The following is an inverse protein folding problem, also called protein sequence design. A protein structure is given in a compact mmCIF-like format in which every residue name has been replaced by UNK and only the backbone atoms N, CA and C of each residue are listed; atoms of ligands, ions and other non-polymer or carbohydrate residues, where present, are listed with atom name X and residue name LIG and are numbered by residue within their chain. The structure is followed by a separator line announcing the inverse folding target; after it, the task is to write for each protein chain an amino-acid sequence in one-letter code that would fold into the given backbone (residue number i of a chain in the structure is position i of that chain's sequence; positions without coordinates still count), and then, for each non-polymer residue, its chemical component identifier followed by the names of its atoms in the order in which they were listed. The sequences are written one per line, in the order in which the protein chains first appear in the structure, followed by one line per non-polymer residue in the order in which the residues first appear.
data_IF_205169540789
#
_entry.id   IF_205169540789
#
_cell.length_a   1.000
_cell.length_b   1.000
_cell.length_c   1.000
_cell.angle_alpha   90.00
_cell.angle_beta   90.00
_cell.angle_gamma   90.00
#
_symmetry.space_group_name_H-M   'P 1'
#
loop_
_entity.id
_entity.type
_entity.pdbx_description
1 polymer ?
#
# COMPACT_ATOMS: atom_id res chain seq x y z
N UNK A 1 -48.27 0.12 -31.85
CA UNK A 1 -47.56 -0.93 -31.23
C UNK A 1 -46.21 -1.32 -31.23
N UNK A 2 -45.11 -0.89 -31.00
CA UNK A 2 -43.24 -0.54 -31.01
C UNK A 2 -43.05 -1.47 -29.90
N UNK A 3 -43.21 -2.89 -29.85
CA UNK A 3 -42.16 -3.47 -29.12
C UNK A 3 -40.42 -3.53 -29.23
N UNK A 4 -39.95 -2.61 -27.95
CA UNK A 4 -38.43 -2.62 -28.08
C UNK A 4 -38.37 -4.40 -28.16
N UNK A 5 -36.87 -4.34 -28.42
CA UNK A 5 -36.16 -5.53 -28.63
C UNK A 5 -35.58 -5.73 -26.99
N UNK A 6 -35.51 -6.91 -26.81
CA UNK A 6 -34.49 -7.14 -25.08
C UNK A 6 -33.36 -6.79 -25.20
N UNK A 7 -32.94 -5.94 -24.68
CA UNK A 7 -31.80 -5.79 -24.04
C UNK A 7 -30.81 -7.01 -23.73
N UNK A 8 -29.69 -7.37 -24.23
CA UNK A 8 -28.81 -8.27 -24.41
C UNK A 8 -28.06 -7.92 -22.39
N UNK A 9 -28.62 -8.16 -22.15
CA UNK A 9 -27.66 -8.60 -20.41
C UNK A 9 -26.26 -9.30 -20.52
N UNK A 10 -25.31 -8.67 -20.98
CA UNK A 10 -24.43 -9.27 -20.97
C UNK A 10 -23.48 -9.52 -19.52
N UNK A 11 -23.37 -10.65 -19.02
CA UNK A 11 -22.93 -11.08 -17.62
C UNK A 11 -21.49 -9.98 -17.32
N UNK A 12 -21.63 -9.92 -16.16
CA UNK A 12 -20.04 -9.20 -15.46
C UNK A 12 -18.87 -10.24 -16.19
N UNK A 13 -19.38 -11.44 -16.14
CA UNK A 13 -18.14 -13.03 -16.19
C UNK A 13 -17.22 -12.82 -16.90
N UNK A 14 -17.47 -12.67 -18.32
CA UNK A 14 -16.20 -12.37 -19.29
C UNK A 14 -15.10 -11.61 -19.30
N UNK A 15 -15.07 -10.62 -18.38
CA UNK A 15 -13.58 -9.43 -17.62
C UNK A 15 -12.66 -10.64 -16.18
N UNK A 16 -13.90 -11.33 -15.93
CA UNK A 16 -13.35 -11.87 -14.70
C UNK A 16 -12.41 -13.60 -15.21
N UNK A 17 -13.22 -13.71 -16.29
CA UNK A 17 -12.58 -15.20 -16.83
C UNK A 17 -11.24 -15.08 -17.46
N UNK A 18 -11.10 -13.81 -18.25
CA UNK A 18 -9.70 -13.49 -18.75
C UNK A 18 -8.63 -13.46 -18.22
N UNK A 19 -8.62 -13.47 -16.89
CA UNK A 19 -7.72 -13.16 -15.89
C UNK A 19 -7.21 -14.88 -15.34
N UNK A 20 -8.47 -15.67 -15.35
CA UNK A 20 -7.98 -16.86 -14.80
C UNK A 20 -6.61 -17.91 -16.20
N UNK A 21 -7.05 -17.62 -17.15
CA UNK A 21 -6.27 -18.56 -18.59
C UNK A 21 -4.66 -18.41 -18.97
N UNK A 22 -4.51 -17.20 -18.19
CA UNK A 22 -2.70 -16.76 -18.70
C UNK A 22 -1.69 -16.97 -17.96
N UNK A 23 -1.11 -18.17 -18.54
CA UNK A 23 -0.20 -18.80 -18.10
C UNK A 23 1.54 -18.41 -18.15
N UNK A 24 2.24 -18.30 -17.42
CA UNK A 24 3.97 -17.87 -17.61
C UNK A 24 4.08 -16.44 -17.35
N UNK A 25 5.60 -16.26 -17.81
CA UNK A 25 6.49 -15.00 -17.36
C UNK A 25 5.56 -13.65 -18.14
N UNK A 26 4.33 -13.53 -19.13
CA UNK A 26 3.52 -12.30 -19.00
C UNK A 26 2.68 -12.09 -17.99
N UNK A 27 2.41 -13.33 -17.40
CA UNK A 27 1.42 -12.68 -15.68
C UNK A 27 2.30 -12.04 -14.49
N UNK A 28 3.33 -12.42 -14.53
CA UNK A 28 4.70 -11.04 -13.75
C UNK A 28 4.84 -9.86 -14.29
N UNK A 29 5.09 -10.04 -15.40
CA UNK A 29 5.34 -8.78 -15.97
C UNK A 29 3.89 -7.83 -15.61
N UNK A 30 2.83 -8.77 -16.52
CA UNK A 30 1.19 -8.06 -15.84
C UNK A 30 1.13 -7.34 -14.68
N UNK A 31 1.38 -8.58 -13.83
CA UNK A 31 1.61 -8.25 -12.20
C UNK A 31 2.39 -6.40 -11.93
N UNK A 32 3.66 -7.05 -12.50
CA UNK A 32 4.71 -5.44 -12.09
C UNK A 32 3.57 -4.54 -12.61
N UNK A 33 3.23 -4.45 -13.82
CA UNK A 33 2.45 -3.08 -14.07
C UNK A 33 1.53 -2.55 -13.26
N UNK A 34 0.77 -3.48 -12.57
CA UNK A 34 0.16 -3.51 -12.01
C UNK A 34 0.30 -2.95 -10.80
N UNK A 35 1.88 -3.11 -9.92
CA UNK A 35 2.15 -2.73 -9.12
C UNK A 35 3.16 -1.44 -9.16
N UNK A 36 3.07 -1.13 -10.20
CA UNK A 36 3.58 0.53 -10.66
C UNK A 36 2.45 0.70 -10.61
N UNK A 37 1.62 0.51 -11.03
CA UNK A 37 0.15 1.65 -11.33
C UNK A 37 -0.23 1.98 -9.80
N UNK A 38 0.12 1.06 -8.92
CA UNK A 38 -0.34 1.27 -7.31
C UNK A 38 0.41 2.18 -6.71
N UNK A 39 1.62 2.34 -7.06
CA UNK A 39 2.38 3.06 -6.55
C UNK A 39 2.03 4.43 -6.80
N UNK A 40 2.08 4.76 -7.97
CA UNK A 40 2.06 5.83 -9.00
C UNK A 40 0.39 6.55 -8.76
N UNK A 41 -0.42 5.70 -7.90
CA UNK A 41 -1.79 6.11 -7.51
C UNK A 41 -1.45 6.75 -5.45
N UNK A 42 -0.76 6.20 -5.24
CA UNK A 42 -0.01 6.23 -3.95
C UNK A 42 0.53 7.49 -4.21
N UNK A 43 1.73 8.02 -4.95
CA UNK A 43 2.18 9.34 -5.10
C UNK A 43 1.51 10.60 -5.41
N UNK A 44 0.23 10.42 -5.47
CA UNK A 44 -1.05 11.26 -5.43
C UNK A 44 -1.29 11.58 -3.88
N UNK A 45 -1.10 10.67 -3.23
CA UNK A 45 -1.47 11.31 -2.04
C UNK A 45 -0.67 11.85 -0.78
N UNK A 46 -0.49 13.39 -0.25
CA UNK A 46 0.55 13.73 0.20
C UNK A 46 0.91 13.21 1.31
N UNK A 47 0.40 12.27 2.35
CA UNK A 47 0.95 11.24 3.47
C UNK A 47 2.37 10.42 2.61
N UNK A 48 1.80 8.94 1.80
CA UNK A 48 2.31 8.70 1.11
C UNK A 48 3.80 9.34 0.59
N UNK A 49 3.54 10.26 -0.10
CA UNK A 49 4.78 11.03 -1.00
C UNK A 49 5.46 11.19 0.23
N UNK A 50 5.35 11.72 1.14
CA UNK A 50 6.17 12.31 2.33
C UNK A 50 6.85 10.95 3.13
N UNK A 51 6.32 10.30 3.33
CA UNK A 51 6.51 9.06 3.92
C UNK A 51 7.88 8.35 2.71
N UNK A 52 7.73 8.35 1.32
CA UNK A 52 8.16 7.75 0.18
C UNK A 52 9.41 8.64 0.03
N UNK A 53 9.06 10.01 0.70
CA UNK A 53 10.23 10.92 0.17
C UNK A 53 11.35 10.39 1.35
N UNK A 54 10.78 10.42 2.86
CA UNK A 54 11.91 10.32 3.67
C UNK A 54 12.75 8.75 4.06
N UNK A 55 12.17 7.94 2.65
CA UNK A 55 12.34 6.11 3.04
C UNK A 55 13.37 6.52 1.62
N UNK A 56 13.43 7.06 0.75
CA UNK A 56 14.56 7.45 -0.19
C UNK A 56 15.98 7.52 0.44
N UNK A 57 15.82 8.41 1.79
CA UNK A 57 17.19 8.91 2.46
C UNK A 57 17.38 7.73 3.78
N UNK A 58 16.17 7.20 4.24
CA UNK A 58 16.21 5.84 5.37
C UNK A 58 16.99 5.26 5.15
N UNK A 59 16.71 4.46 3.18
CA UNK A 59 16.47 3.11 2.91
C UNK A 59 18.19 2.88 2.61
N UNK A 60 18.83 4.00 1.87
CA UNK A 60 20.68 4.04 2.12
C UNK A 60 21.07 4.68 3.69
N UNK A 61 20.53 5.12 4.15
CA UNK A 61 21.23 4.95 5.51
C UNK A 61 20.99 3.74 6.78
N UNK A 62 20.28 3.13 6.21
CA UNK A 62 20.19 2.06 6.62
C UNK A 62 21.99 0.73 6.73
N UNK A 63 21.64 0.91 5.35
CA UNK A 63 23.26 0.63 4.97
C UNK A 63 24.53 0.93 5.88
N UNK A 64 24.45 2.19 6.38
CA UNK A 64 25.32 2.90 6.98
C UNK A 64 25.13 2.51 8.42
N UNK A 65 24.43 3.25 9.42
CA UNK A 65 23.95 2.87 10.57
C UNK A 65 23.87 1.20 10.75
N UNK A 66 23.54 0.05 10.39
CA UNK A 66 23.63 -1.42 10.29
C UNK A 66 24.92 -1.90 10.34
N UNK A 67 25.39 -2.42 11.85
CA UNK A 67 26.58 -3.18 11.51
C UNK A 67 26.64 -4.57 11.17
N UNK A 68 25.39 -5.08 10.45
CA UNK A 68 24.84 -6.26 10.51
C UNK A 68 24.04 -7.35 9.41
N UNK A 69 24.13 -7.67 8.29
CA UNK A 69 23.03 -7.39 7.74
C UNK A 69 21.93 -7.88 8.10
N UNK A 70 21.60 -8.16 9.65
CA UNK A 70 20.32 -8.17 10.12
C UNK A 70 19.77 -7.08 10.70
N UNK A 71 20.74 -5.81 11.08
CA UNK A 71 20.33 -4.83 11.38
C UNK A 71 20.08 -4.09 10.24
N UNK A 72 20.57 -4.08 9.09
CA UNK A 72 20.38 -3.48 8.12
C UNK A 72 19.05 -3.70 7.39
N UNK A 73 18.35 -5.03 7.48
CA UNK A 73 17.17 -5.53 7.31
C UNK A 73 16.07 -4.91 7.77
N UNK A 74 16.45 -4.71 9.57
CA UNK A 74 15.85 -4.91 10.27
C UNK A 74 15.24 -2.90 9.85
N UNK A 75 15.97 -2.48 9.78
CA UNK A 75 16.34 -0.42 9.87
C UNK A 75 15.47 -0.88 8.64
N UNK A 76 16.10 -1.28 7.42
CA UNK A 76 15.34 -1.18 5.89
C UNK A 76 14.11 -1.70 5.88
N UNK A 77 13.89 -2.71 6.57
CA UNK A 77 12.48 -3.10 7.05
C UNK A 77 11.38 -2.86 7.52
N UNK A 78 11.62 -1.74 8.56
CA UNK A 78 10.95 -1.14 9.32
C UNK A 78 10.23 -0.12 8.61
N UNK A 79 11.13 0.58 7.72
CA UNK A 79 10.99 1.90 6.55
C UNK A 79 9.92 0.89 5.57
N UNK A 80 10.19 0.34 5.18
CA UNK A 80 9.36 -0.42 4.09
C UNK A 80 8.01 -0.72 4.73
N UNK A 81 7.91 -1.17 5.88
CA UNK A 81 6.65 -1.57 6.74
C UNK A 81 5.28 -0.36 6.62
N UNK A 82 6.29 0.72 7.06
CA UNK A 82 5.82 2.13 6.97
C UNK A 82 5.23 2.34 5.75
N UNK A 83 5.62 2.19 4.06
CA UNK A 83 5.20 2.55 3.16
C UNK A 83 3.90 1.23 3.08
N UNK A 84 3.97 0.09 3.05
CA UNK A 84 3.54 -0.90 3.22
C UNK A 84 2.03 -0.53 3.89
N UNK A 85 2.25 -0.30 4.97
CA UNK A 85 0.57 0.17 5.73
C UNK A 85 0.14 1.55 5.40
N UNK A 86 0.74 2.55 4.94
CA UNK A 86 0.59 3.53 4.62
C UNK A 86 -0.16 3.17 3.06
N UNK A 87 0.11 2.69 2.08
CA UNK A 87 -0.59 2.26 0.85
C UNK A 87 -1.77 1.23 1.04
N UNK A 88 -1.90 0.42 2.29
CA UNK A 88 -3.00 -0.61 2.60
C UNK A 88 -3.68 0.27 3.26
N UNK A 89 -3.53 1.66 3.92
CA UNK A 89 -4.55 2.45 4.78
C UNK A 89 -5.36 2.77 3.38
N UNK A 90 -4.61 3.54 2.36
CA UNK A 90 -4.51 4.59 1.03
C UNK A 90 -6.09 3.46 0.15
N UNK A 91 -5.41 2.18 0.38
CA UNK A 91 -6.64 1.70 -0.60
C UNK A 91 -7.58 1.05 0.19
N UNK A 92 -7.85 1.34 1.74
CA UNK A 92 -8.94 1.61 2.21
C UNK A 92 -9.75 2.31 1.98
N UNK A 93 -9.29 3.41 2.40
CA UNK A 93 -9.64 4.78 2.73
C UNK A 93 -10.04 4.96 0.88
N UNK A 94 -9.66 4.41 -0.14
CA UNK A 94 -10.47 4.41 -1.48
C UNK A 94 -11.56 3.20 -1.86
N UNK A 95 -11.37 2.28 -0.94
CA UNK A 95 -12.60 1.46 -1.28
C UNK A 95 -13.79 2.23 -0.51
N UNK A 96 -13.76 2.57 0.89
CA UNK A 96 -14.82 3.48 1.36
C UNK A 96 -15.06 4.07 0.86
N UNK A 97 -14.63 5.60 -0.16
CA UNK A 97 -14.59 6.38 -0.49
C UNK A 97 -15.69 6.22 -1.36
N UNK A 98 -15.62 4.92 -2.22
CA UNK A 98 -16.33 4.49 -3.83
C UNK A 98 -17.23 4.45 -3.14
N UNK A 99 -18.08 4.13 -1.70
CA UNK A 99 -19.51 3.22 -1.21
C UNK A 99 -20.58 4.20 -1.25
N UNK A 100 -20.18 5.22 -1.11
CA UNK A 100 -21.20 6.75 -1.10
C UNK A 100 -21.15 7.58 0.11
N UNK A 101 -21.75 8.72 -0.25
CA UNK A 101 -21.55 9.86 0.99
C UNK A 101 -22.08 9.60 2.34
N UNK A 102 -23.11 8.40 2.46
CA UNK A 102 -23.38 8.37 3.52
C UNK A 102 -22.86 7.94 4.66
N UNK A 103 -22.67 8.80 5.49
CA UNK A 103 -21.80 8.25 6.39
C UNK A 103 -21.95 6.99 7.84
N UNK A 104 -21.94 6.01 7.32
CA UNK A 104 -22.17 4.67 8.35
C UNK A 104 -20.55 5.05 9.25
N UNK A 105 -21.03 4.95 10.81
CA UNK A 105 -20.25 4.35 11.58
C UNK A 105 -18.83 3.52 10.95
N UNK A 106 -19.35 2.57 10.22
CA UNK A 106 -18.44 1.33 10.22
C UNK A 106 -17.39 2.06 9.36
N UNK A 107 -17.71 2.62 8.76
CA UNK A 107 -16.92 3.26 7.20
C UNK A 107 -15.61 4.40 8.22
N UNK A 108 -16.75 5.45 9.24
CA UNK A 108 -15.55 6.05 10.30
C UNK A 108 -14.59 4.93 10.98
N UNK A 109 -14.83 3.85 11.41
CA UNK A 109 -14.26 2.78 12.54
C UNK A 109 -13.20 2.27 11.53
N UNK A 110 -13.31 2.15 10.37
CA UNK A 110 -12.21 1.28 9.13
C UNK A 110 -11.20 2.40 8.63
N UNK A 111 -11.83 3.66 8.72
CA UNK A 111 -10.47 4.60 8.78
C UNK A 111 -9.91 4.73 9.62
N UNK A 112 -10.20 5.01 11.21
CA UNK A 112 -9.91 4.80 12.21
C UNK A 112 -8.66 3.61 12.44
N UNK A 113 -9.31 2.68 11.82
CA UNK A 113 -8.32 1.53 12.36
C UNK A 113 -7.31 1.89 11.29
N UNK A 114 -7.25 2.12 10.24
CA UNK A 114 -6.02 2.17 9.09
C UNK A 114 -4.92 3.39 9.40
N UNK A 115 -5.59 4.41 10.04
CA UNK A 115 -4.58 5.60 10.75
C UNK A 115 -3.93 5.09 12.01
N UNK A 116 -4.75 4.18 12.44
CA UNK A 116 -4.07 3.55 13.86
C UNK A 116 -2.52 2.63 13.30
N UNK A 117 -3.13 2.19 12.18
CA UNK A 117 -1.96 0.69 12.02
C UNK A 117 -0.51 1.76 11.39
N UNK A 118 -1.30 2.91 10.76
CA UNK A 118 -0.21 3.58 10.48
C UNK A 118 0.87 4.33 11.21
N UNK A 119 -0.19 4.94 12.46
CA UNK A 119 0.76 5.11 13.72
C UNK A 119 1.35 3.98 13.89
N UNK A 120 1.32 2.96 14.31
CA UNK A 120 1.69 2.12 15.14
C UNK A 120 3.30 1.45 14.07
N UNK A 121 2.96 1.69 12.69
CA UNK A 121 4.33 1.08 12.14
C UNK A 121 5.23 2.48 11.98
N UNK A 122 4.52 3.62 12.65
CA UNK A 122 5.83 4.95 12.89
C UNK A 122 6.32 4.45 13.85
N UNK A 123 5.87 4.37 14.87
CA UNK A 123 6.08 3.82 16.25
C UNK A 123 7.29 2.97 15.74
N UNK A 124 6.82 1.62 15.63
CA UNK A 124 7.79 0.49 15.36
C UNK A 124 9.56 0.81 14.52
N UNK A 125 9.17 1.87 13.19
CA UNK A 125 10.17 2.28 12.58
C UNK A 125 10.92 3.20 13.51
N UNK A 126 10.34 4.17 14.34
CA UNK A 126 11.51 5.14 15.38
C UNK A 126 12.10 4.15 16.19
N UNK A 127 11.49 3.35 16.74
CA UNK A 127 11.99 2.52 17.75
C UNK A 127 12.79 1.45 17.20
N UNK A 128 12.93 0.99 16.25
CA UNK A 128 13.95 -0.07 15.89
C UNK A 128 15.15 1.13 15.38
N UNK A 129 15.09 2.43 14.68
CA UNK A 129 15.57 3.25 14.22
C UNK A 129 16.85 3.71 15.82
N UNK A 130 16.23 4.33 16.72
CA UNK A 130 16.15 4.85 18.09
C UNK A 130 17.42 3.97 18.71
N UNK A 131 17.17 2.87 18.36
CA UNK A 131 17.55 1.32 18.92
C UNK A 131 18.53 1.30 18.83
N UNK A 132 18.92 1.09 17.33
CA UNK A 132 19.99 1.20 16.41
C UNK A 132 21.18 2.12 16.52
N UNK A 133 20.61 3.52 16.61
CA UNK A 133 21.33 4.67 16.74
C UNK A 133 22.11 4.59 18.25
N UNK A 134 21.30 4.39 19.14
CA UNK A 134 21.72 4.02 20.24
C UNK A 134 22.80 3.00 20.49
N UNK A 135 22.74 2.35 19.98
CA UNK A 135 23.94 1.06 20.22
C UNK A 135 25.07 1.64 19.17
N UNK A 136 24.83 2.18 18.29
CA UNK A 136 25.54 2.73 17.00
C UNK A 136 26.55 3.86 18.04
N UNK A 137 26.10 4.66 18.89
CA UNK A 137 26.85 5.28 19.27
C UNK A 137 27.10 5.78 20.55
N UNK A 138 26.55 5.53 21.21
CA UNK A 138 26.68 4.54 22.95
C UNK A 138 27.01 3.54 23.67
#
# INVERSE_FOLDING_TARGET
MHSRPPLKHTPPQEATDAQKHRRGLGRVWHAFGYSLAGLRAGWKETAFRQEATVSVVMLPLALWVGQSWVEVVLLAGAVLIVLIVELLNSSVEAAIDRIGPDWHSLSKRAKDMGSAAVLLSLVLCAGVWAAALWARFF
#
